data_IF_293485435775
#
_entry.id   IF_293485435775
#
_cell.length_a   1.000
_cell.length_b   1.000
_cell.length_c   1.000
_cell.angle_alpha   90.00
_cell.angle_beta   90.00
_cell.angle_gamma   90.00
#
_symmetry.space_group_name_H-M   'P 1'
#
loop_
_entity.id
_entity.type
_entity.pdbx_description
1 polymer ?
#
# COMPACT_ATOMS: atom_id res chain seq x y z
N UNK A 1 -7.61 -14.50 -9.99
CA UNK A 1 -7.55 -13.45 -10.93
C UNK A 1 -6.10 -13.77 -11.58
N UNK A 2 -6.64 -13.64 -12.87
CA UNK A 2 -5.01 -14.00 -13.70
C UNK A 2 -4.06 -12.91 -13.57
N UNK A 3 -2.27 -13.13 -13.86
CA UNK A 3 -1.44 -12.24 -13.21
C UNK A 3 -1.32 -10.78 -14.46
N UNK A 4 -1.99 -11.24 -15.63
CA UNK A 4 -1.97 -10.60 -16.22
C UNK A 4 -3.32 -9.71 -16.37
N UNK A 5 -3.85 -9.50 -15.44
CA UNK A 5 -5.40 -8.47 -15.33
C UNK A 5 -4.70 -7.45 -15.18
N UNK A 6 -5.48 -6.60 -16.26
CA UNK A 6 -5.05 -4.92 -15.43
C UNK A 6 -5.13 -4.46 -13.90
N UNK A 7 -6.59 -5.03 -13.63
CA UNK A 7 -6.58 -4.45 -12.42
C UNK A 7 -5.44 -5.16 -10.88
N UNK A 8 -4.81 -6.42 -11.68
CA UNK A 8 -4.04 -6.42 -10.66
C UNK A 8 -2.82 -5.96 -10.99
N UNK A 9 -2.17 -5.64 -12.33
CA UNK A 9 -1.03 -4.58 -12.75
C UNK A 9 -0.80 -3.75 -11.91
N UNK A 10 -2.29 -2.79 -12.12
CA UNK A 10 -2.03 -1.51 -11.56
C UNK A 10 -2.45 -1.73 -9.88
N UNK A 11 -2.81 -2.17 -9.27
CA UNK A 11 -2.96 -2.61 -7.90
C UNK A 11 -1.09 -3.23 -7.75
N UNK A 12 -0.21 -3.48 -8.67
CA UNK A 12 0.85 -4.02 -7.87
C UNK A 12 1.73 -2.81 -8.34
N UNK A 13 1.27 -1.78 -9.35
CA UNK A 13 2.10 -0.44 -9.40
C UNK A 13 1.88 0.65 -8.70
N UNK A 14 0.56 0.36 -7.72
CA UNK A 14 0.23 0.96 -6.81
C UNK A 14 0.75 0.77 -5.12
N UNK A 15 1.33 -0.70 -5.07
CA UNK A 15 1.62 -1.03 -4.39
C UNK A 15 3.13 -0.40 -4.43
N UNK A 16 3.50 -0.39 -5.72
CA UNK A 16 5.62 0.04 -5.29
C UNK A 16 5.35 1.30 -5.39
N UNK A 17 4.44 2.30 -5.37
CA UNK A 17 4.19 3.69 -5.23
C UNK A 17 4.52 4.09 -4.00
N UNK A 18 3.55 3.33 -3.69
CA UNK A 18 2.73 3.15 -1.47
C UNK A 18 4.07 3.05 -1.18
N UNK A 19 4.72 1.39 -1.41
CA UNK A 19 5.55 0.86 -0.08
C UNK A 19 7.13 1.59 -0.73
N UNK A 20 7.60 2.04 -2.04
CA UNK A 20 8.53 1.71 -2.10
C UNK A 20 9.35 2.96 -2.55
N UNK A 21 8.71 3.75 -3.98
CA UNK A 21 9.12 4.71 -4.66
C UNK A 21 8.12 6.11 -4.82
N UNK A 22 7.19 6.03 -3.86
CA UNK A 22 7.01 7.53 -3.28
C UNK A 22 8.07 8.81 -3.89
N UNK A 23 8.46 8.80 -3.14
CA UNK A 23 9.83 9.93 -2.67
C UNK A 23 10.25 9.89 -4.11
N UNK A 24 10.62 8.88 -4.77
CA UNK A 24 12.04 8.92 -6.62
C UNK A 24 10.75 9.42 -7.26
N UNK A 25 9.51 9.30 -7.49
CA UNK A 25 8.67 9.63 -8.22
C UNK A 25 8.48 10.99 -7.92
N UNK A 26 8.92 12.02 -6.82
CA UNK A 26 8.47 13.33 -6.59
C UNK A 26 7.29 13.52 -5.63
N UNK A 27 6.85 12.14 -5.10
CA UNK A 27 5.43 12.48 -4.40
C UNK A 27 5.71 12.52 -3.02
N UNK A 28 4.97 13.24 -2.34
CA UNK A 28 5.32 13.91 -0.75
C UNK A 28 4.59 12.60 -0.06
N UNK A 29 5.46 12.27 0.84
CA UNK A 29 4.63 10.85 1.85
C UNK A 29 4.29 11.90 3.26
N UNK A 30 2.95 11.77 3.73
CA UNK A 30 3.28 12.48 4.78
C UNK A 30 3.53 10.91 6.04
N UNK A 31 3.78 11.41 7.34
CA UNK A 31 4.04 10.74 8.54
C UNK A 31 3.49 9.34 8.77
N UNK A 32 2.31 9.37 8.39
CA UNK A 32 1.21 8.30 8.44
C UNK A 32 1.19 7.67 6.65
N UNK A 33 2.04 7.53 6.45
CA UNK A 33 1.62 6.77 4.97
C UNK A 33 0.92 7.66 3.68
N UNK A 34 0.43 8.61 4.00
CA UNK A 34 -0.50 9.33 3.07
C UNK A 34 -0.01 9.99 2.02
N UNK A 35 -0.24 10.24 1.08
CA UNK A 35 0.02 10.39 -0.45
C UNK A 35 -0.92 11.01 -1.37
N UNK A 36 -1.26 12.04 -2.04
CA UNK A 36 -2.59 13.07 -2.07
C UNK A 36 -2.94 12.05 -3.44
N UNK A 37 -4.54 12.06 -3.46
CA UNK A 37 -5.01 11.14 -4.41
C UNK A 37 -4.45 11.71 -6.14
N UNK A 38 -4.90 12.72 -5.70
CA UNK A 38 -4.71 13.90 -6.94
C UNK A 38 -3.35 13.49 -7.48
N UNK A 39 -1.89 13.52 -6.74
CA UNK A 39 -0.73 13.05 -7.34
C UNK A 39 -0.78 11.96 -7.98
N UNK A 40 -1.48 11.01 -7.24
CA UNK A 40 -1.12 9.18 -7.24
C UNK A 40 -1.83 9.61 -9.07
N UNK A 41 -3.11 10.14 -9.52
CA UNK A 41 -3.78 10.48 -10.49
C UNK A 41 -3.02 11.38 -11.56
N UNK A 42 -2.38 11.77 -11.23
CA UNK A 42 -1.35 12.87 -12.31
C UNK A 42 -0.13 11.94 -12.71
N UNK A 43 0.13 10.12 -12.11
CA UNK A 43 1.13 9.23 -12.64
C UNK A 43 0.95 8.91 -14.13
N UNK A 44 2.45 8.50 -15.20
CA UNK A 44 1.75 8.02 -16.45
C UNK A 44 0.58 6.93 -16.30
N UNK A 45 0.81 6.23 -15.16
CA UNK A 45 -0.17 5.05 -15.08
C UNK A 45 -1.59 5.19 -15.30
N UNK A 46 -1.86 6.52 -14.58
CA UNK A 46 -3.28 7.08 -14.22
C UNK A 46 -3.73 8.21 -15.14
N UNK A 47 -2.84 8.73 -15.25
CA UNK A 47 -3.53 10.40 -16.09
C UNK A 47 -4.22 10.01 -17.39
N UNK A 48 -3.83 9.59 -18.63
CA UNK A 48 -4.36 9.16 -19.70
C UNK A 48 -5.89 8.26 -19.77
N UNK A 49 -6.14 8.23 -18.25
CA UNK A 49 -7.29 6.47 -18.31
C UNK A 49 -7.87 7.34 -18.12
N UNK A 50 -9.69 7.28 -18.29
CA UNK A 50 -10.59 7.66 -18.36
C UNK A 50 -11.20 7.04 -16.57
N UNK A 51 -11.79 7.87 -16.06
CA UNK A 51 -11.79 7.22 -14.57
C UNK A 51 -11.30 6.57 -13.47
N UNK A 52 -10.00 7.72 -13.89
CA UNK A 52 -9.06 6.63 -12.94
C UNK A 52 -8.88 6.53 -11.48
N UNK A 53 -9.66 7.86 -10.89
CA UNK A 53 -9.91 7.49 -9.62
C UNK A 53 -11.01 6.50 -9.00
N UNK A 54 -12.03 6.25 -10.27
CA UNK A 54 -12.85 5.48 -9.97
C UNK A 54 -12.51 3.89 -10.06
N UNK A 55 -11.16 3.68 -10.44
CA UNK A 55 -10.56 2.11 -10.60
C UNK A 55 -9.84 2.26 -9.85
N UNK A 56 -8.83 3.46 -9.04
CA UNK A 56 -8.48 2.95 -7.74
C UNK A 56 -9.25 2.53 -6.61
N UNK A 57 -10.44 3.51 -6.52
CA UNK A 57 -11.26 2.85 -5.97
C UNK A 57 -11.89 1.40 -5.42
N UNK A 58 -12.27 1.27 -6.70
CA UNK A 58 -12.30 0.01 -7.20
C UNK A 58 -11.19 -1.30 -6.21
N UNK A 59 -9.99 -0.56 -6.83
CA UNK A 59 -8.86 -1.69 -6.52
C UNK A 59 -8.50 -1.84 -4.84
N UNK A 60 -9.19 -0.22 -4.41
CA UNK A 60 -9.26 -0.36 -2.39
C UNK A 60 -10.19 -1.42 -2.00
N UNK A 61 -11.41 -1.18 -2.67
CA UNK A 61 -12.70 -1.67 -2.21
C UNK A 61 -12.63 -3.17 -2.39
N UNK A 62 -12.26 -3.49 -3.66
CA UNK A 62 -11.98 -5.04 -4.31
C UNK A 62 -10.67 -6.20 -3.74
N UNK A 63 -10.03 -5.21 -2.56
CA UNK A 63 -8.71 -5.71 -1.96
C UNK A 63 -9.49 -6.77 -0.93
N UNK A 64 -9.07 -7.67 -1.34
CA UNK A 64 -9.38 -8.75 -0.14
C UNK A 64 -8.01 -8.77 1.34
N UNK A 65 -6.95 -8.27 1.15
CA UNK A 65 -5.82 -7.69 1.83
C UNK A 65 -5.95 -6.78 2.22
N UNK A 66 -6.81 -5.62 2.49
CA UNK A 66 -7.16 -4.56 2.77
C UNK A 66 -5.46 -4.02 2.89
N UNK A 67 -5.14 -3.70 1.48
CA UNK A 67 -3.29 -3.10 1.22
C UNK A 67 -3.34 -1.96 1.43
N UNK A 68 -4.58 -1.20 1.27
CA UNK A 68 -4.71 0.23 0.65
C UNK A 68 -6.03 0.61 1.78
N UNK A 69 -6.15 2.35 1.86
CA UNK A 69 -6.97 2.88 2.64
C UNK A 69 -6.99 4.46 1.95
N UNK A 70 -8.11 4.73 1.39
CA UNK A 70 -8.47 5.80 0.87
C UNK A 70 -8.97 6.62 2.16
N UNK A 71 -8.75 8.13 2.23
CA UNK A 71 -9.62 8.65 3.46
C UNK A 71 -9.21 10.29 2.97
N UNK A 72 -10.15 10.98 4.16
CA UNK A 72 -9.94 12.60 3.71
C UNK A 72 -9.33 13.04 5.13
N UNK A 73 -8.61 14.02 4.84
CA UNK A 73 -7.38 14.82 5.71
C UNK A 73 -8.80 16.04 6.09
N UNK A 74 -9.27 15.95 7.95
CA UNK A 74 -10.12 16.72 8.16
C UNK A 74 -9.60 18.19 8.61
N UNK A 75 -8.14 18.33 8.16
CA UNK A 75 -7.35 19.71 8.44
C UNK A 75 -7.40 20.51 6.88
N UNK A 76 -7.20 19.96 5.93
CA UNK A 76 -7.40 20.23 4.37
C UNK A 76 -8.66 19.90 3.83
N UNK A 77 -9.63 18.92 3.88
CA UNK A 77 -10.51 18.53 2.96
C UNK A 77 -9.79 18.24 2.11
N UNK A 78 -8.35 17.78 1.85
CA UNK A 78 -7.75 17.09 0.53
C UNK A 78 -7.97 15.38 0.86
N UNK A 79 -8.05 14.28 -0.50
CA UNK A 79 -8.29 13.04 -0.41
C UNK A 79 -6.87 12.71 -0.66
N UNK A 80 -6.55 11.42 0.11
CA UNK A 80 -5.02 10.99 0.59
C UNK A 80 -5.50 9.13 0.59
N UNK A 81 -4.42 8.62 -0.06
CA UNK A 81 -4.01 7.02 0.09
C UNK A 81 -2.86 6.76 0.39
N UNK A 82 -2.96 5.63 0.98
CA UNK A 82 -1.79 5.11 1.84
C UNK A 82 -2.09 3.17 1.46
N UNK A 83 -0.98 2.78 1.35
CA UNK A 83 -0.79 1.44 1.78
C UNK A 83 -0.86 1.27 3.28
N UNK A 84 -0.87 0.19 3.75
CA UNK A 84 -1.75 -0.45 5.29
C UNK A 84 -0.35 -0.84 5.96
N UNK A 85 0.84 -1.37 4.95
CA UNK A 85 1.48 -2.14 5.66
C UNK A 85 2.52 -2.66 4.20
N UNK A 86 3.77 -2.56 4.84
CA UNK A 86 5.20 -3.72 3.82
C UNK A 86 5.86 -2.17 3.42
N UNK A 87 5.86 -0.89 4.16
CA UNK A 87 6.41 0.22 3.35
C UNK A 87 7.89 -0.31 4.13
N UNK A 88 9.09 0.13 2.49
CA UNK A 88 10.15 0.19 3.07
C UNK A 88 10.82 1.50 3.11
N UNK A 89 9.79 2.58 2.32
CA UNK A 89 9.78 3.76 3.17
C UNK A 89 9.75 3.91 5.02
N UNK A 90 9.97 5.49 5.28
CA UNK A 90 10.31 5.57 6.84
C UNK A 90 8.48 6.19 7.11
N UNK A 91 7.99 5.45 7.58
CA UNK A 91 6.71 5.86 7.95
C UNK A 91 6.47 5.71 9.54
N UNK A 92 6.40 6.77 9.97
CA UNK A 92 6.48 6.82 11.04
C UNK A 92 5.13 6.71 12.24
N UNK A 93 4.06 7.22 11.54
CA UNK A 93 2.54 7.17 12.80
C UNK A 93 1.70 6.17 11.45
N UNK A 94 2.06 4.89 11.18
CA UNK A 94 0.91 4.04 10.72
C UNK A 94 0.13 3.64 12.09
N UNK A 95 -1.32 3.77 11.54
CA UNK A 95 -2.21 3.31 12.62
C UNK A 95 -1.91 1.85 12.80
N UNK A 96 -1.38 1.06 13.46
CA UNK A 96 -1.11 -0.34 13.81
C UNK A 96 -1.29 -0.81 15.15
N UNK A 97 -1.87 -1.57 15.39
CA UNK A 97 -2.20 -1.92 17.06
C UNK A 97 -0.47 -2.46 17.24
N UNK A 98 0.12 -2.07 17.86
CA UNK A 98 1.55 -2.71 18.45
C UNK A 98 0.75 -4.62 19.05
N UNK A 99 0.87 -5.75 19.04
CA UNK A 99 1.06 -6.87 19.45
C UNK A 99 1.81 -6.69 20.80
N UNK A 100 1.52 -6.66 22.24
CA UNK A 100 2.72 -6.64 23.14
C UNK A 100 2.28 -7.97 23.43
N UNK A 101 1.58 -8.73 23.48
CA UNK A 101 1.52 -9.79 24.83
C UNK A 101 1.66 -11.11 23.21
N UNK A 102 2.98 -12.11 23.58
CA UNK A 102 2.69 -13.00 22.21
C UNK A 102 1.41 -13.81 22.37
N UNK A 103 0.45 -14.46 23.64
CA UNK A 103 -0.72 -14.79 23.92
C UNK A 103 -1.87 -14.21 23.33
N UNK A 104 -2.19 -12.59 22.61
CA UNK A 104 -2.77 -11.88 21.44
C UNK A 104 -3.00 -13.06 20.14
N UNK A 105 -1.37 -13.33 19.93
CA UNK A 105 -1.66 -13.85 18.33
C UNK A 105 -0.60 -15.18 18.72
N UNK A 106 -1.20 -16.30 19.53
CA UNK A 106 -0.46 -17.82 19.66
C UNK A 106 0.04 -18.48 18.83
N UNK A 107 -0.58 -18.07 16.62
CA UNK A 107 0.69 -18.09 15.93
C UNK A 107 0.23 -17.28 14.80
N UNK A 108 1.54 -17.35 14.38
CA UNK A 108 1.64 -16.16 12.86
C UNK A 108 2.45 -17.26 11.99
N UNK A 109 2.07 -17.33 10.96
CA UNK A 109 2.39 -18.23 9.57
C UNK A 109 4.12 -17.18 8.93
N UNK A 110 4.78 -17.55 8.92
CA UNK A 110 5.44 -16.64 7.48
C UNK A 110 6.09 -17.50 6.57
N UNK A 111 5.51 -17.37 5.58
CA UNK A 111 5.65 -18.31 4.24
C UNK A 111 6.99 -17.50 3.57
N UNK A 112 8.83 -18.52 3.33
CA UNK A 112 9.37 -18.06 2.71
C UNK A 112 10.21 -19.42 1.36
N UNK A 113 11.05 -19.16 0.99
CA UNK A 113 11.85 -19.58 -0.12
C UNK A 113 12.44 -20.95 1.19
N UNK A 114 12.42 -22.40 0.41
CA UNK A 114 12.74 -23.60 0.70
C UNK A 114 14.62 -23.29 1.01
N UNK A 115 14.94 -22.35 -0.13
CA UNK A 115 16.37 -22.27 0.28
C UNK A 115 17.14 -21.58 1.24
N UNK A 116 16.10 -20.84 1.56
CA UNK A 116 16.61 -20.21 3.35
C UNK A 116 15.93 -20.42 4.20
N UNK A 117 15.74 -22.12 4.33
CA UNK A 117 15.61 -22.90 5.65
C UNK A 117 17.20 -22.37 6.34
N UNK A 118 17.63 -23.15 5.86
CA UNK A 118 19.16 -23.00 6.67
C UNK A 118 19.62 -21.55 7.50
N UNK A 119 19.51 -20.75 6.85
CA UNK A 119 19.61 -19.30 7.08
C UNK A 119 18.75 -18.67 8.57
N UNK A 120 17.58 -19.51 8.38
CA UNK A 120 16.49 -18.98 9.36
C UNK A 120 16.58 -19.92 10.47
N UNK A 121 17.11 -21.25 10.37
CA UNK A 121 17.31 -22.08 11.24
C UNK A 121 18.53 -22.22 12.25
N UNK A 122 19.89 -22.46 11.34
CA UNK A 122 20.95 -22.94 11.53
C UNK A 122 21.36 -21.92 12.06
#
# INVERSE_FOLDING_TARGET
MSRNDPKVQLSKFLSSVLRHNAQKMGLEIRSDGGVLLSKILELPKFRNMANAQRVIEDIVATNEKQRFTIFRDPKNNLVYIRANQGHSLKVENLDLKKVVDPNEIPTAIHGTYFSKWEIIWG
#
